data_IF_409149213039
#
_entry.id   IF_409149213039
#
_cell.length_a   1.000
_cell.length_b   1.000
_cell.length_c   1.000
_cell.angle_alpha   90.00
_cell.angle_beta   90.00
_cell.angle_gamma   90.00
#
_symmetry.space_group_name_H-M   'P 1'
#
loop_
_entity.id
_entity.type
_entity.pdbx_description
1 polymer ?
#
# COMPACT_ATOMS: atom_id res chain seq x y z
N UNK A 1 -11.82 -24.12 2.67
CA UNK A 1 -10.99 -25.45 1.95
C UNK A 1 -9.71 -25.54 1.59
N UNK A 2 -9.31 -26.41 1.27
CA UNK A 2 -7.81 -26.92 0.32
C UNK A 2 -8.14 -26.65 -0.74
N UNK A 3 -9.15 -27.27 -1.74
CA UNK A 3 -9.02 -26.63 -2.81
C UNK A 3 -9.49 -25.07 -3.04
N UNK A 4 -9.61 -24.13 -1.85
CA UNK A 4 -9.70 -22.69 -2.37
C UNK A 4 -8.57 -22.72 -2.31
N UNK A 5 -7.69 -23.26 -1.58
CA UNK A 5 -6.30 -22.63 -1.47
C UNK A 5 -5.73 -23.19 -2.82
N UNK A 6 -5.77 -24.37 -3.40
CA UNK A 6 -5.13 -24.96 -4.43
C UNK A 6 -5.59 -23.83 -5.51
N UNK A 7 -6.69 -23.18 -5.25
CA UNK A 7 -7.41 -22.14 -6.70
C UNK A 7 -6.12 -20.96 -6.27
N UNK A 8 -6.63 -20.69 -5.00
CA UNK A 8 -5.29 -19.34 -4.74
C UNK A 8 -4.48 -19.35 -5.10
N UNK A 9 -3.39 -20.42 -5.16
CA UNK A 9 -2.09 -21.45 -5.25
C UNK A 9 -1.85 -21.10 -7.11
N UNK A 10 -2.70 -21.58 -7.41
CA UNK A 10 -3.03 -21.46 -8.85
C UNK A 10 -2.71 -19.96 -9.75
N UNK A 11 -3.58 -19.26 -9.22
CA UNK A 11 -3.98 -18.02 -9.49
C UNK A 11 -3.15 -17.00 -9.04
N UNK A 12 -2.39 -17.26 -8.30
CA UNK A 12 -0.42 -16.59 -7.50
C UNK A 12 0.15 -16.82 -9.09
N UNK A 13 0.44 -18.27 -9.16
CA UNK A 13 1.00 -18.38 -10.21
C UNK A 13 1.35 -17.97 -11.68
N UNK A 14 0.23 -18.12 -12.10
CA UNK A 14 -0.36 -17.74 -13.20
C UNK A 14 0.36 -16.01 -13.44
N UNK A 15 -0.59 -15.26 -12.28
CA UNK A 15 -0.27 -14.02 -12.39
C UNK A 15 1.08 -13.57 -12.34
N UNK A 16 1.85 -14.26 -11.19
CA UNK A 16 3.69 -14.00 -11.09
C UNK A 16 3.98 -14.62 -12.03
N UNK A 17 3.76 -15.36 -13.22
CA UNK A 17 4.26 -15.97 -14.47
C UNK A 17 4.13 -14.85 -16.10
N UNK A 18 3.08 -14.36 -16.00
CA UNK A 18 2.69 -13.31 -16.22
C UNK A 18 3.63 -11.66 -15.86
N UNK A 19 3.91 -11.53 -15.18
CA UNK A 19 4.98 -10.62 -14.84
C UNK A 19 6.58 -11.07 -14.97
N UNK A 20 6.83 -11.76 -14.74
CA UNK A 20 7.93 -12.88 -15.14
C UNK A 20 8.36 -13.65 -16.23
N UNK A 21 8.17 -13.40 -17.12
CA UNK A 21 8.12 -14.13 -18.02
C UNK A 21 9.09 -15.26 -18.38
N UNK A 22 10.20 -15.06 -17.97
CA UNK A 22 11.54 -15.70 -18.21
C UNK A 22 11.72 -16.74 -16.94
N UNK A 23 11.03 -16.36 -15.64
CA UNK A 23 10.83 -17.73 -14.34
C UNK A 23 9.57 -18.71 -15.08
N UNK A 24 10.11 -19.90 -14.78
CA UNK A 24 9.73 -21.28 -15.20
C UNK A 24 7.93 -21.23 -14.02
N UNK A 25 6.92 -21.49 -14.27
CA UNK A 25 5.79 -21.62 -13.40
C UNK A 25 6.16 -22.49 -12.27
N UNK A 26 6.47 -23.70 -12.44
CA UNK A 26 6.93 -24.54 -11.42
C UNK A 26 7.63 -23.81 -10.60
N UNK A 27 9.48 -23.24 -10.92
CA UNK A 27 9.89 -22.59 -9.73
C UNK A 27 9.19 -21.51 -9.08
N UNK A 28 8.46 -20.86 -9.75
CA UNK A 28 7.22 -19.39 -8.94
C UNK A 28 6.54 -20.55 -7.89
N UNK A 29 5.80 -21.84 -8.33
CA UNK A 29 4.95 -22.17 -7.34
C UNK A 29 5.78 -23.16 -6.37
N UNK A 30 7.27 -23.67 -6.22
CA UNK A 30 8.51 -23.94 -5.13
C UNK A 30 8.82 -22.60 -4.60
N UNK A 31 9.06 -21.87 -4.93
CA UNK A 31 8.85 -20.60 -4.16
C UNK A 31 8.11 -19.93 -3.55
N UNK A 32 6.83 -20.16 -4.01
CA UNK A 32 5.76 -19.45 -2.67
C UNK A 32 5.01 -20.46 -2.12
N UNK A 33 5.81 -21.97 -2.38
CA UNK A 33 5.37 -23.07 -1.40
C UNK A 33 6.37 -23.06 0.01
N UNK A 34 7.60 -22.81 -1.03
CA UNK A 34 8.93 -22.42 0.51
C UNK A 34 8.25 -21.32 1.58
N UNK A 35 8.05 -20.58 0.84
CA UNK A 35 7.63 -18.89 1.20
C UNK A 35 6.15 -19.63 2.61
N UNK A 36 5.35 -20.39 1.90
CA UNK A 36 3.80 -20.45 2.95
C UNK A 36 4.46 -21.24 4.12
N UNK A 37 5.13 -22.10 4.00
CA UNK A 37 5.79 -23.04 4.64
C UNK A 37 6.85 -22.31 5.67
N UNK A 38 7.37 -21.45 5.37
CA UNK A 38 8.43 -20.79 6.14
C UNK A 38 7.63 -20.16 7.37
N UNK A 39 5.97 -19.24 6.69
CA UNK A 39 5.35 -18.19 7.41
C UNK A 39 5.00 -19.10 8.43
N UNK A 40 3.86 -20.79 8.13
CA UNK A 40 3.46 -21.19 9.12
C UNK A 40 4.51 -21.68 10.01
N UNK A 41 5.69 -22.04 9.96
CA UNK A 41 6.47 -22.43 10.89
C UNK A 41 6.82 -21.30 11.78
N UNK A 42 7.07 -20.01 11.49
CA UNK A 42 7.01 -18.69 12.50
C UNK A 42 5.92 -18.58 13.32
N UNK A 43 4.65 -18.65 12.61
CA UNK A 43 3.27 -18.81 13.46
C UNK A 43 3.47 -19.51 14.50
N UNK A 44 3.86 -20.62 14.11
CA UNK A 44 3.97 -21.86 15.35
C UNK A 44 5.01 -21.63 16.01
N UNK A 45 5.78 -20.60 16.04
CA UNK A 45 6.99 -20.37 16.89
C UNK A 45 8.03 -21.26 16.41
N UNK A 46 8.44 -21.61 15.40
CA UNK A 46 9.69 -22.76 14.88
C UNK A 46 9.96 -22.31 13.77
N UNK A 47 11.45 -22.57 13.99
CA UNK A 47 12.49 -22.04 12.70
C UNK A 47 12.20 -22.97 11.36
N UNK A 48 12.20 -21.26 10.48
CA UNK A 48 11.50 -21.46 9.09
C UNK A 48 12.53 -22.38 8.44
N UNK A 49 12.23 -23.48 7.40
CA UNK A 49 13.12 -24.56 6.48
C UNK A 49 14.22 -23.24 5.44
N UNK A 50 13.94 -22.13 5.31
CA UNK A 50 14.18 -21.42 4.63
C UNK A 50 14.77 -19.77 5.40
N UNK A 51 15.68 -20.10 5.74
CA UNK A 51 16.60 -18.35 6.20
C UNK A 51 16.49 -17.52 5.18
N UNK A 52 15.87 -16.38 5.59
CA UNK A 52 15.37 -15.08 4.62
C UNK A 52 16.71 -14.51 5.40
N UNK A 53 17.93 -14.11 4.33
CA UNK A 53 18.81 -13.35 4.20
C UNK A 53 18.50 -12.13 4.26
N UNK A 54 18.89 -10.87 4.62
CA UNK A 54 18.67 -9.75 4.61
C UNK A 54 19.16 -9.33 3.30
N UNK A 55 18.12 -8.45 2.54
CA UNK A 55 18.53 -8.29 1.07
C UNK A 55 19.41 -6.82 1.03
N UNK A 56 20.64 -7.03 0.68
CA UNK A 56 21.40 -5.74 0.24
C UNK A 56 20.43 -4.69 -0.82
N UNK A 57 20.53 -3.44 -0.86
CA UNK A 57 19.72 -2.78 -1.79
C UNK A 57 20.56 -2.52 -3.04
N UNK A 58 21.42 -2.78 -3.34
CA UNK A 58 22.51 -2.46 -4.55
C UNK A 58 22.29 -4.05 -5.33
N UNK A 59 21.56 -5.04 -4.62
CA UNK A 59 21.38 -6.57 -4.79
C UNK A 59 19.95 -6.26 -5.79
N UNK A 60 19.08 -5.84 -5.11
CA UNK A 60 17.72 -5.86 -4.91
C UNK A 60 17.10 -5.08 -6.08
N UNK A 61 17.72 -3.71 -6.21
CA UNK A 61 17.74 -2.74 -6.90
C UNK A 61 17.40 -3.16 -7.94
N UNK A 62 18.58 -4.22 -8.76
CA UNK A 62 18.68 -4.18 -10.11
C UNK A 62 16.69 -5.18 -11.26
N UNK A 63 16.40 -5.73 -9.67
CA UNK A 63 15.38 -6.36 -9.75
C UNK A 63 14.00 -6.03 -9.62
N UNK A 64 13.94 -4.37 -8.97
CA UNK A 64 12.77 -3.46 -9.24
C UNK A 64 12.36 -3.14 -10.12
N UNK A 65 10.96 -3.44 -10.71
CA UNK A 65 10.14 -2.81 -11.88
C UNK A 65 9.79 -1.34 -11.63
N UNK A 66 8.96 -1.08 -10.20
CA UNK A 66 9.07 -0.12 -9.99
C UNK A 66 9.09 0.68 -8.42
N UNK A 67 9.00 1.52 -8.20
CA UNK A 67 8.87 2.46 -7.03
C UNK A 67 8.34 1.38 -5.58
N UNK A 68 9.15 1.39 -4.60
CA UNK A 68 8.84 0.36 -3.26
C UNK A 68 7.57 0.55 -2.55
N UNK A 69 7.26 1.91 -3.21
CA UNK A 69 6.61 2.77 -2.41
C UNK A 69 5.81 3.93 -3.31
N UNK A 70 4.35 4.21 -3.19
CA UNK A 70 4.08 5.82 -3.53
C UNK A 70 3.70 6.34 -2.31
N UNK A 71 3.61 7.24 -1.67
CA UNK A 71 3.04 7.97 -0.65
C UNK A 71 1.77 9.25 -1.53
N UNK A 72 1.08 9.22 -1.55
CA UNK A 72 -0.38 9.88 -1.94
C UNK A 72 -1.11 11.08 -1.02
N UNK A 73 -0.30 12.37 -1.72
CA UNK A 73 -0.82 13.64 -0.64
C UNK A 73 -1.75 14.01 -1.37
N UNK A 74 -3.05 12.98 -0.84
CA UNK A 74 -4.42 13.03 -1.13
C UNK A 74 -5.35 14.48 -0.22
N UNK A 75 -4.44 15.32 0.68
CA UNK A 75 -5.32 16.27 0.94
C UNK A 75 -4.17 17.20 0.83
N UNK A 76 -4.11 18.37 0.64
CA UNK A 76 -3.60 19.72 0.72
C UNK A 76 -3.43 20.59 1.83
N UNK A 77 -2.15 20.98 2.22
CA UNK A 77 -2.39 21.63 3.21
C UNK A 77 -3.01 23.40 3.23
N UNK A 78 -2.63 23.29 2.01
CA UNK A 78 -3.78 24.75 1.91
C UNK A 78 -4.83 24.89 0.78
N UNK A 79 -6.06 25.37 0.70
CA UNK A 79 -7.07 24.95 0.44
C UNK A 79 -7.69 26.61 0.02
N UNK A 80 -7.69 27.48 -1.16
CA UNK A 80 -8.06 28.63 -1.71
C UNK A 80 -7.92 29.56 -0.80
N UNK A 81 -6.33 29.30 -0.52
CA UNK A 81 -5.33 30.68 0.14
C UNK A 81 -5.59 30.39 1.83
N UNK A 82 -6.48 29.36 2.24
CA UNK A 82 -6.38 29.33 3.71
C UNK A 82 -5.44 27.77 4.27
N UNK A 83 -5.07 28.13 5.62
CA UNK A 83 -4.53 26.53 6.05
C UNK A 83 -5.56 25.71 6.38
N UNK A 84 -5.97 24.13 5.83
CA UNK A 84 -6.85 23.56 5.22
C UNK A 84 -6.73 22.47 6.30
N UNK A 85 -5.47 21.63 6.37
CA UNK A 85 -5.21 20.81 7.30
C UNK A 85 -5.65 21.15 9.02
N UNK A 86 -6.52 20.26 9.58
CA UNK A 86 -7.20 20.81 10.95
C UNK A 86 -6.43 20.83 11.82
N UNK A 87 -4.25 20.62 11.76
CA UNK A 87 -3.37 20.97 12.88
C UNK A 87 -2.58 21.32 12.63
N UNK A 88 -1.65 22.73 12.94
CA UNK A 88 -0.87 23.85 12.57
C UNK A 88 0.59 23.09 13.44
N UNK A 89 1.45 21.76 13.11
CA UNK A 89 1.87 21.34 13.36
C UNK A 89 3.43 22.38 13.39
N UNK A 90 4.56 22.44 14.29
CA UNK A 90 5.93 23.11 14.30
C UNK A 90 6.53 23.03 13.99
N UNK A 91 6.41 21.41 13.33
CA UNK A 91 7.86 20.79 12.58
C UNK A 91 7.28 20.26 11.04
N UNK A 92 5.58 20.71 10.70
CA UNK A 92 5.50 20.15 9.71
C UNK A 92 6.39 20.55 8.29
N UNK A 93 7.06 19.40 7.67
CA UNK A 93 7.62 19.59 6.39
C UNK A 93 7.21 20.10 5.70
N UNK A 94 5.61 20.08 5.49
CA UNK A 94 4.91 20.52 4.48
C UNK A 94 4.77 21.43 4.13
N UNK A 95 4.43 22.31 5.58
CA UNK A 95 3.77 23.50 5.37
C UNK A 95 5.07 24.73 4.70
N UNK A 96 4.22 25.75 4.32
CA UNK A 96 4.97 26.59 3.36
C UNK A 96 5.87 26.12 2.07
N UNK A 97 5.40 24.94 1.96
CA UNK A 97 5.80 24.41 0.58
C UNK A 97 4.78 24.34 -0.25
N UNK A 98 5.52 25.32 -1.92
CA UNK A 98 4.68 25.18 -2.36
C UNK A 98 3.65 24.32 -3.14
N UNK A 99 4.13 23.07 -3.25
CA UNK A 99 3.65 21.81 -3.18
C UNK A 99 1.98 21.41 -2.54
N UNK A 100 2.31 22.18 -1.19
CA UNK A 100 1.45 22.27 -0.23
C UNK A 100 -0.06 22.64 -0.09
N UNK A 101 -0.08 23.84 -1.44
CA UNK A 101 -1.14 24.82 -1.47
C UNK A 101 -1.69 24.34 -3.49
N UNK A 102 -1.40 23.09 -3.57
CA UNK A 102 -1.48 22.20 -4.96
C UNK A 102 -3.35 21.72 -5.02
N UNK A 103 -4.03 22.18 -5.99
CA UNK A 103 -5.21 22.23 -6.07
C UNK A 103 -5.46 20.34 -5.95
N UNK A 104 -6.15 20.07 -5.21
CA UNK A 104 -6.51 18.41 -4.42
C UNK A 104 -7.46 17.98 -5.86
N UNK A 105 -6.93 16.98 -6.07
CA UNK A 105 -7.48 15.75 -7.01
C UNK A 105 -8.74 15.58 -7.02
N UNK A 106 -9.74 15.72 -7.65
CA UNK A 106 -11.15 14.69 -7.01
C UNK A 106 -11.13 12.97 -6.60
N UNK A 107 -12.44 12.38 -6.78
CA UNK A 107 -11.75 10.97 -6.36
C UNK A 107 -11.60 10.06 -7.52
N UNK A 108 -12.35 10.79 -8.91
CA UNK A 108 -12.18 10.19 -9.91
C UNK A 108 -10.63 10.08 -10.17
N UNK A 109 -9.95 11.05 -10.08
CA UNK A 109 -8.60 11.67 -10.69
C UNK A 109 -7.66 10.94 -9.79
N UNK A 110 -8.15 10.77 -8.41
CA UNK A 110 -7.31 9.71 -7.19
C UNK A 110 -7.36 8.15 -7.80
N UNK A 111 -8.67 7.77 -8.16
CA UNK A 111 -8.77 6.51 -8.51
C UNK A 111 -7.69 6.20 -9.81
N UNK A 112 -7.60 6.84 -10.72
CA UNK A 112 -6.96 7.00 -12.33
C UNK A 112 -5.61 6.97 -11.49
N UNK A 113 -4.75 7.55 -10.58
CA UNK A 113 -3.77 7.80 -9.76
C UNK A 113 -3.29 5.84 -9.29
N UNK A 114 -4.28 5.67 -8.22
CA UNK A 114 -4.28 4.06 -8.15
C UNK A 114 -4.17 3.13 -8.67
N UNK A 115 -4.64 3.11 -10.08
CA UNK A 115 -4.87 1.99 -11.08
C UNK A 115 -3.28 2.15 -12.28
N UNK A 116 -2.93 3.62 -11.97
CA UNK A 116 -1.50 3.62 -12.63
C UNK A 116 -0.87 2.90 -11.47
N UNK A 117 -0.84 3.26 -10.38
CA UNK A 117 0.25 2.89 -9.36
C UNK A 117 0.36 1.01 -9.64
N UNK A 118 -1.17 0.18 -9.57
CA UNK A 118 -1.47 -1.01 -9.98
C UNK A 118 -0.57 -1.46 -11.08
N UNK A 119 -0.69 -0.94 -12.34
CA UNK A 119 -0.45 -1.35 -13.69
C UNK A 119 0.84 -1.45 -13.58
N UNK A 120 2.09 0.17 -12.99
CA UNK A 120 3.31 0.31 -12.96
C UNK A 120 3.74 -0.69 -11.68
N UNK A 121 3.17 -1.54 -10.99
CA UNK A 121 3.98 -2.96 -10.15
C UNK A 121 4.23 -2.28 -8.83
N UNK A 122 3.64 -1.38 -8.59
CA UNK A 122 3.84 -0.25 -7.11
C UNK A 122 3.09 -1.35 -5.96
N UNK A 123 3.75 -1.72 -5.25
CA UNK A 123 3.38 -2.58 -4.47
C UNK A 123 2.89 -1.97 -2.45
N UNK A 124 3.08 -0.67 -2.59
CA UNK A 124 2.86 -0.20 -1.26
C UNK A 124 2.48 1.15 -1.44
N UNK A 125 1.16 1.58 -1.24
CA UNK A 125 0.83 3.30 -1.25
C UNK A 125 0.38 3.46 0.44
N UNK A 126 1.07 5.22 0.69
CA UNK A 126 0.52 5.59 1.99
C UNK A 126 -0.09 6.75 1.09
N UNK A 127 -1.18 6.73 1.99
CA UNK A 127 -2.55 7.88 1.84
C UNK A 127 -2.01 8.70 3.08
N UNK A 128 -1.83 9.95 2.35
CA UNK A 128 -1.13 11.27 3.44
C UNK A 128 -1.34 12.78 3.09
N UNK A 129 -0.94 13.73 3.05
CA UNK A 129 -1.09 15.14 2.98
C UNK A 129 -1.36 16.03 3.66
N UNK A 130 -2.24 17.28 4.20
CA UNK A 130 -2.37 17.93 5.07
C UNK A 130 -2.75 16.94 6.19
N UNK A 131 -3.89 16.54 6.18
CA UNK A 131 -4.82 15.79 6.68
C UNK A 131 -5.90 14.89 5.74
N UNK A 132 -5.11 13.42 5.54
CA UNK A 132 -5.87 12.73 4.58
C UNK A 132 -7.18 12.43 5.36
N UNK A 133 -7.71 12.33 6.65
CA UNK A 133 -9.12 12.35 7.12
C UNK A 133 -9.99 13.28 7.23
N UNK A 134 -9.95 14.22 6.54
CA UNK A 134 -10.51 15.55 6.17
C UNK A 134 -11.35 15.02 4.62
N UNK A 135 -10.49 14.00 3.80
CA UNK A 135 -11.67 13.87 2.75
C UNK A 135 -12.82 12.67 3.41
N UNK A 136 -13.88 13.02 2.69
CA UNK A 136 -15.17 12.58 2.63
C UNK A 136 -14.89 11.09 1.87
N UNK A 137 -14.17 11.08 0.82
CA UNK A 137 -13.83 9.40 0.25
C UNK A 137 -12.40 9.01 0.80
N UNK A 138 -11.84 9.21 1.37
CA UNK A 138 -10.84 8.77 2.07
C UNK A 138 -11.11 6.99 1.96
N UNK A 139 -12.28 6.65 2.88
CA UNK A 139 -12.48 5.33 2.58
C UNK A 139 -13.20 4.40 1.51
N UNK A 140 -13.50 5.63 0.56
CA UNK A 140 -13.27 5.00 -0.99
C UNK A 140 -12.29 4.84 -1.67
N UNK A 141 -11.07 5.33 -1.83
CA UNK A 141 -9.80 5.48 -2.05
C UNK A 141 -8.81 4.14 -0.98
N UNK A 142 -9.23 3.91 -0.20
CA UNK A 142 -8.44 3.23 0.58
C UNK A 142 -9.30 1.84 0.02
N UNK A 143 -10.20 1.45 -0.14
CA UNK A 143 -10.87 0.59 -0.73
C UNK A 143 -10.77 -0.13 -2.10
N UNK A 144 -10.38 1.49 -3.00
CA UNK A 144 -9.84 0.71 -4.51
C UNK A 144 -8.00 0.36 -4.14
N UNK A 145 -7.51 0.70 -3.19
CA UNK A 145 -6.19 0.29 -2.82
C UNK A 145 -6.15 -0.77 -1.78
N UNK A 146 -7.11 -1.76 -2.60
CA UNK A 146 -6.99 -3.46 -1.90
C UNK A 146 -5.90 -4.54 -2.17
N UNK A 147 -5.12 -4.31 -3.66
CA UNK A 147 -4.41 -4.22 -3.95
C UNK A 147 -2.76 -4.46 -3.32
N UNK A 148 -2.80 -3.32 -2.85
CA UNK A 148 -1.53 -2.76 -1.74
C UNK A 148 -1.60 -2.99 -0.71
N UNK A 149 0.08 -3.00 -0.16
CA UNK A 149 -0.09 -2.82 1.19
C UNK A 149 -0.13 -1.61 1.46
N UNK A 150 -1.26 -1.02 2.11
CA UNK A 150 -1.94 0.42 2.46
C UNK A 150 -2.08 0.76 3.57
N UNK A 151 -1.17 2.18 3.51
CA UNK A 151 -0.81 3.28 4.81
C UNK A 151 -1.97 4.46 4.94
N UNK A 152 -1.93 4.98 6.25
CA UNK A 152 -2.52 5.97 6.78
C UNK A 152 -1.62 6.49 7.64
N UNK A 153 -1.40 7.57 6.97
CA UNK A 153 -0.13 8.76 8.03
C UNK A 153 -1.61 9.88 8.05
N UNK A 154 -1.64 9.80 9.66
CA UNK A 154 -2.84 10.70 9.81
C UNK A 154 -2.32 11.55 11.68
N UNK A 155 -2.59 12.79 11.63
CA UNK A 155 -2.65 12.85 13.01
C UNK A 155 -3.85 12.65 14.36
N UNK A 156 -4.57 11.45 13.53
CA UNK A 156 -5.75 11.09 14.54
C UNK A 156 -6.81 11.39 14.94
N UNK A 157 -6.62 12.92 14.86
CA UNK A 157 -7.88 13.90 15.19
C UNK A 157 -9.04 13.44 14.98
N UNK A 158 -9.24 13.16 13.67
CA UNK A 158 -10.76 12.29 13.32
C UNK A 158 -10.98 11.12 12.97
N UNK A 159 -9.82 10.26 13.89
CA UNK A 159 -10.57 9.33 13.96
C UNK A 159 -11.50 8.44 15.19
N UNK A 160 -12.50 8.80 14.60
CA UNK A 160 -13.53 8.01 15.17
C UNK A 160 -13.57 6.47 15.21
N UNK A 161 -14.61 5.71 16.74
CA UNK A 161 -14.69 4.18 15.75
C UNK A 161 -15.34 4.04 14.48
N UNK A 162 -16.19 4.81 14.54
CA UNK A 162 -16.70 4.07 13.36
C UNK A 162 -15.81 4.45 11.93
N UNK A 163 -15.24 5.49 11.85
CA UNK A 163 -14.28 5.76 10.71
C UNK A 163 -12.83 4.41 10.88
N UNK A 164 -12.54 4.17 12.40
CA UNK A 164 -11.69 2.96 11.85
C UNK A 164 -12.42 1.57 11.55
N UNK A 165 -13.57 1.39 11.90
CA UNK A 165 -14.43 0.06 11.28
C UNK A 165 -14.58 -0.01 9.69
N UNK A 166 -14.65 1.41 9.20
CA UNK A 166 -14.74 1.68 7.76
C UNK A 166 -13.38 1.45 7.16
N UNK A 167 -12.37 1.88 7.37
CA UNK A 167 -10.95 2.05 7.17
C UNK A 167 -10.85 0.71 7.14
N UNK A 168 -11.09 -0.53 8.58
CA UNK A 168 -10.02 -1.77 7.93
C UNK A 168 -11.46 -2.86 7.38
N UNK A 169 -12.50 -2.24 7.39
CA UNK A 169 -13.53 -3.08 6.04
C UNK A 169 -13.04 -2.75 4.82
N UNK A 170 -12.41 -1.15 4.49
CA UNK A 170 -11.54 -0.86 3.25
C UNK A 170 -10.26 -1.64 3.13
N UNK A 171 -10.29 -2.63 4.09
CA UNK A 171 -8.67 -3.24 3.77
C UNK A 171 -7.24 -2.39 4.31
N UNK A 172 -7.37 -0.92 5.34
CA UNK A 172 -6.18 -0.56 5.66
C UNK A 172 -5.62 -1.60 6.33
N UNK A 173 -4.08 -1.49 5.99
CA UNK A 173 -2.84 -2.57 6.59
C UNK A 173 -2.22 -1.49 8.07
N UNK A 174 -2.14 -0.36 7.84
CA UNK A 174 -1.75 0.46 8.95
C UNK A 174 -1.93 1.88 9.26
N UNK A 175 -2.11 2.20 10.41
CA UNK A 175 -2.11 3.77 10.40
C UNK A 175 -0.67 4.37 11.35
#
# INVERSE_FOLDING_TARGET
TEDQWAGIAAQAVETTAAVYPKTAPDQIRADLNAMLTSFRALTAGQEPPVHVQPMDLGSYARYMAAPHRMDLMVSSMEKDGAWHCNQKCLHCYAANQPLGAVKELDTDQWLAVIQKCRAAGIPQLTFTGGEPTMRNDLVSLVHAAQWFVTRLNTNGRMLTSALCKDLRAASLDAV
#
